data_IF_038845976992
#
_entry.id   IF_038845976992
#
_cell.length_a   1.000
_cell.length_b   1.000
_cell.length_c   1.000
_cell.angle_alpha   90.00
_cell.angle_beta   90.00
_cell.angle_gamma   90.00
#
_symmetry.space_group_name_H-M   'P 1'
#
loop_
_entity.id
_entity.type
_entity.pdbx_description
1 polymer ?
#
# COMPACT_ATOMS: atom_id res chain seq x y z
N UNK A 1 3.22 7.39 -11.42
CA UNK A 1 3.29 6.29 -10.52
C UNK A 1 4.52 6.77 -9.62
N UNK A 2 5.06 6.63 -8.45
CA UNK A 2 6.20 7.00 -7.57
C UNK A 2 6.55 5.55 -7.09
N UNK A 3 8.21 5.65 -6.99
CA UNK A 3 8.74 4.59 -6.82
C UNK A 3 9.80 5.04 -5.65
N UNK A 4 10.09 4.61 -4.83
CA UNK A 4 11.79 4.59 -3.86
C UNK A 4 12.36 3.49 -3.63
N UNK A 5 13.22 3.15 -4.69
CA UNK A 5 14.04 2.03 -4.96
C UNK A 5 15.34 2.02 -3.87
N UNK A 6 15.08 2.92 -3.11
CA UNK A 6 16.53 2.79 -1.72
C UNK A 6 15.87 3.01 -0.27
N UNK A 7 14.70 2.54 -0.19
CA UNK A 7 13.37 2.62 0.79
C UNK A 7 14.05 1.79 2.19
N UNK A 8 14.10 2.25 3.35
CA UNK A 8 14.46 1.67 4.50
C UNK A 8 13.11 0.67 5.10
N UNK A 9 12.02 0.58 4.39
CA UNK A 9 11.09 -0.18 4.60
C UNK A 9 10.88 -0.60 3.80
N UNK A 10 9.74 -1.73 4.01
CA UNK A 10 9.11 -2.58 2.90
C UNK A 10 7.91 -1.96 2.27
N UNK A 11 8.14 -1.54 0.89
CA UNK A 11 6.36 -0.88 0.01
C UNK A 11 6.27 -1.22 -1.18
N UNK A 12 5.45 -0.94 -1.89
CA UNK A 12 5.65 -1.50 -3.18
C UNK A 12 6.46 -0.80 -3.87
N UNK A 13 6.88 -1.67 -5.35
CA UNK A 13 7.89 -1.18 -5.87
C UNK A 13 7.54 -0.09 -6.86
N UNK A 14 6.01 0.05 -7.04
CA UNK A 14 5.76 1.35 -7.60
C UNK A 14 3.92 1.55 -7.16
N UNK A 15 3.73 2.67 -6.84
CA UNK A 15 2.61 3.44 -5.71
C UNK A 15 1.52 3.98 -7.07
N UNK A 16 0.53 4.16 -7.44
CA UNK A 16 -0.43 4.83 -8.21
C UNK A 16 -0.86 6.35 -7.56
N UNK A 17 -0.06 7.27 -7.54
CA UNK A 17 -0.58 8.66 -6.57
C UNK A 17 -1.17 9.36 -7.59
N UNK A 18 -1.65 9.52 -8.89
CA UNK A 18 -2.40 10.06 -10.08
C UNK A 18 -2.55 9.65 -11.14
N UNK A 19 -3.96 9.98 -11.65
CA UNK A 19 -3.97 9.80 -13.16
C UNK A 19 -5.34 10.50 -13.75
N UNK A 20 -4.66 11.35 -15.10
CA UNK A 20 -5.71 11.97 -15.98
C UNK A 20 -6.31 10.76 -16.98
N UNK A 21 -7.82 10.96 -17.00
CA UNK A 21 -8.23 10.47 -18.21
C UNK A 21 -8.56 11.45 -19.31
N UNK A 22 -8.23 11.22 -20.49
CA UNK A 22 -8.68 12.35 -21.47
C UNK A 22 -9.30 11.58 -22.80
N UNK A 23 -9.94 12.32 -23.75
CA UNK A 23 -10.34 11.82 -24.81
C UNK A 23 -9.84 12.57 -25.87
N UNK A 24 -9.33 11.99 -26.97
CA UNK A 24 -8.43 12.66 -28.19
C UNK A 24 -9.35 11.84 -29.40
N UNK A 25 -9.53 13.26 -30.39
CA UNK A 25 -9.71 12.66 -31.65
C UNK A 25 -8.54 12.58 -32.37
N UNK A 26 -8.83 11.83 -33.56
CA UNK A 26 -7.75 11.27 -34.22
C UNK A 26 -6.80 12.55 -35.01
N UNK A 27 -5.53 12.25 -34.08
CA UNK A 27 -4.28 13.06 -34.12
C UNK A 27 -4.13 14.31 -33.32
N UNK A 28 -4.99 14.86 -32.57
CA UNK A 28 -5.42 15.42 -31.45
C UNK A 28 -4.34 15.40 -30.18
N UNK A 29 -3.68 16.28 -29.84
CA UNK A 29 -2.55 16.30 -28.32
C UNK A 29 -3.04 17.14 -27.52
N UNK A 30 -3.21 16.75 -26.30
CA UNK A 30 -3.68 17.56 -25.13
C UNK A 30 -2.13 17.00 -23.97
N UNK A 31 -2.16 18.46 -23.10
CA UNK A 31 -1.34 18.67 -21.88
C UNK A 31 -2.03 18.01 -20.74
N UNK A 32 -1.59 17.13 -19.93
CA UNK A 32 -2.34 16.82 -18.95
C UNK A 32 -1.37 17.12 -17.22
N UNK A 33 -1.72 17.61 -16.42
CA UNK A 33 -0.97 18.09 -15.13
C UNK A 33 -1.48 17.00 -13.74
N UNK A 34 -0.66 16.46 -13.17
CA UNK A 34 -1.11 15.50 -12.31
C UNK A 34 -0.05 16.01 -11.17
N UNK A 35 -1.07 16.89 -10.09
CA UNK A 35 -0.08 17.82 -8.97
C UNK A 35 0.56 16.92 -7.59
N UNK A 36 1.28 16.87 -7.11
CA UNK A 36 1.76 16.48 -6.17
C UNK A 36 0.77 16.96 -4.73
N UNK A 37 0.44 16.10 -3.75
CA UNK A 37 -0.25 16.77 -2.47
C UNK A 37 0.80 15.96 -1.41
N UNK A 38 0.10 16.45 -0.12
CA UNK A 38 0.38 15.87 0.90
C UNK A 38 0.61 14.06 0.75
N UNK A 39 -0.19 13.42 0.09
CA UNK A 39 -0.54 12.28 -0.08
C UNK A 39 0.63 11.15 -1.09
N UNK A 40 1.46 11.87 -2.01
CA UNK A 40 2.26 11.74 -2.84
C UNK A 40 3.40 10.60 -2.52
N UNK A 41 4.03 11.27 -1.12
CA UNK A 41 5.34 10.53 -0.89
C UNK A 41 5.59 9.45 0.55
N UNK A 42 4.19 9.96 1.35
CA UNK A 42 4.01 9.64 2.66
C UNK A 42 3.66 8.33 2.59
N UNK A 43 4.02 7.28 4.21
CA UNK A 43 4.36 6.01 4.76
C UNK A 43 3.44 6.34 5.92
N UNK A 44 2.90 5.30 6.22
CA UNK A 44 2.58 5.12 7.80
C UNK A 44 3.72 4.50 8.78
N UNK A 45 4.12 5.54 9.20
CA UNK A 45 5.39 4.74 10.99
C UNK A 45 4.31 4.33 11.75
N UNK A 46 4.25 3.37 11.90
CA UNK A 46 3.62 2.53 13.01
C UNK A 46 4.24 2.83 14.48
N UNK A 47 5.99 3.17 14.45
CA UNK A 47 6.44 3.78 16.15
C UNK A 47 5.91 4.71 16.19
N UNK A 48 5.55 5.89 15.04
CA UNK A 48 5.03 7.10 15.29
C UNK A 48 3.50 7.29 15.24
N UNK A 49 2.63 6.13 15.30
CA UNK A 49 1.29 6.50 14.95
C UNK A 49 0.86 7.50 13.74
N UNK A 50 1.63 7.78 12.95
CA UNK A 50 1.67 8.78 12.33
C UNK A 50 2.14 8.92 10.84
N UNK A 51 1.15 9.46 9.62
CA UNK A 51 1.81 9.56 8.40
C UNK A 51 3.31 10.05 8.49
N UNK A 52 4.12 9.97 7.77
CA UNK A 52 5.58 10.51 7.28
C UNK A 52 5.97 10.74 6.11
N UNK A 53 7.05 11.74 5.87
CA UNK A 53 7.54 10.99 5.00
C UNK A 53 8.90 10.70 4.52
N UNK A 54 9.29 9.38 4.02
CA UNK A 54 10.94 8.98 4.12
C UNK A 54 11.95 10.22 3.18
N UNK A 55 13.02 10.65 3.76
CA UNK A 55 14.02 11.10 3.00
C UNK A 55 14.32 10.82 1.63
N UNK A 56 15.13 11.46 0.88
CA UNK A 56 15.82 10.89 -0.13
C UNK A 56 14.62 11.05 -1.90
N UNK A 57 15.48 10.33 -2.37
CA UNK A 57 15.40 10.01 -4.35
C UNK A 57 13.97 9.09 -4.75
N UNK A 58 12.75 9.65 -4.62
CA UNK A 58 11.52 9.15 -5.35
C UNK A 58 11.79 9.07 -7.25
N UNK A 59 11.43 8.07 -7.64
CA UNK A 59 11.21 7.74 -9.12
C UNK A 59 9.92 8.04 -9.84
N UNK A 60 9.66 9.56 -9.95
CA UNK A 60 8.17 9.29 -10.76
C UNK A 60 7.97 8.82 -12.21
N UNK A 61 7.18 8.07 -12.28
CA UNK A 61 7.16 6.82 -13.43
C UNK A 61 5.75 7.69 -13.92
N UNK A 62 5.84 8.19 -15.31
CA UNK A 62 4.33 8.03 -16.29
C UNK A 62 4.59 6.80 -17.25
N UNK A 63 2.85 6.34 -17.66
CA UNK A 63 3.09 5.18 -18.36
C UNK A 63 1.19 4.76 -18.39
N UNK A 64 0.93 4.50 -19.20
CA UNK A 64 -0.43 3.86 -19.45
C UNK A 64 -0.71 2.79 -18.62
N UNK A 65 0.27 1.75 -18.08
CA UNK A 65 0.05 0.39 -17.41
C UNK A 65 1.10 0.91 -16.06
N UNK A 66 1.14 0.10 -14.92
CA UNK A 66 2.28 -0.53 -14.01
C UNK A 66 3.30 -0.86 -14.93
N UNK A 67 2.89 -1.54 -16.11
CA UNK A 67 3.97 -2.57 -16.46
C UNK A 67 4.86 -1.79 -18.19
N UNK A 68 3.97 -1.01 -18.45
CA UNK A 68 4.29 -0.11 -19.24
C UNK A 68 4.40 1.40 -19.11
N UNK A 69 5.60 1.95 -18.49
CA UNK A 69 6.36 3.63 -18.21
C UNK A 69 6.72 4.06 -19.80
N UNK A 70 6.55 5.22 -19.77
CA UNK A 70 6.86 5.94 -20.92
C UNK A 70 7.92 7.07 -20.71
N UNK A 71 7.75 7.72 -19.71
CA UNK A 71 8.57 8.76 -18.79
C UNK A 71 8.88 8.17 -17.64
N UNK A 72 10.00 8.50 -17.05
CA UNK A 72 10.41 8.53 -15.89
C UNK A 72 11.81 10.00 -15.10
N UNK A 73 11.57 10.03 -14.30
CA UNK A 73 12.39 11.43 -13.27
C UNK A 73 12.91 10.92 -12.35
N UNK A 74 13.52 11.55 -11.55
CA UNK A 74 13.89 11.47 -9.93
C UNK A 74 13.52 13.19 -9.29
N UNK A 75 13.40 12.94 -8.28
CA UNK A 75 13.13 14.06 -7.63
C UNK A 75 13.81 13.52 -5.84
N UNK A 76 14.94 14.74 -5.24
CA UNK A 76 15.14 14.51 -3.71
C UNK A 76 13.90 14.90 -2.92
N UNK A 77 13.26 14.11 -1.45
CA UNK A 77 12.43 14.32 -0.72
C UNK A 77 12.95 14.67 0.25
N UNK A 78 12.70 15.97 0.81
CA UNK A 78 13.02 16.08 2.57
C UNK A 78 12.21 15.26 3.15
N UNK A 79 12.29 14.69 4.60
CA UNK A 79 11.90 13.99 4.96
C UNK A 79 12.32 13.33 6.81
N UNK A 80 12.04 12.06 6.98
CA UNK A 80 12.60 11.48 7.98
C UNK A 80 12.94 10.53 7.55
N UNK A 81 14.54 10.14 8.40
CA UNK A 81 15.09 8.10 8.15
C UNK A 81 14.05 7.32 8.81
N UNK A 82 13.72 6.65 8.08
CA UNK A 82 13.24 5.55 8.55
C UNK A 82 14.14 4.06 8.92
N UNK A 83 14.03 3.20 9.77
CA UNK A 83 14.47 2.07 10.08
C UNK A 83 13.28 0.95 9.79
N UNK A 84 14.22 -0.50 8.91
CA UNK A 84 13.56 -1.43 8.71
C UNK A 84 12.80 -1.95 9.77
N UNK A 85 12.52 -1.82 11.04
CA UNK A 85 12.26 -2.52 12.64
C UNK A 85 11.10 -3.63 12.09
N UNK A 86 10.16 -3.20 11.23
CA UNK A 86 8.77 -4.53 11.21
C UNK A 86 9.63 -5.31 10.25
N UNK A 87 10.39 -5.96 9.27
CA UNK A 87 10.91 -6.92 8.72
C UNK A 87 11.80 -7.34 9.87
N UNK A 88 11.77 -7.09 11.02
CA UNK A 88 12.94 -8.22 11.91
C UNK A 88 11.28 -8.62 12.62
N UNK A 89 10.33 -8.01 13.32
CA UNK A 89 8.97 -8.32 14.04
C UNK A 89 8.63 -9.13 13.24
N UNK A 90 7.89 -9.35 11.92
CA UNK A 90 7.04 -9.80 11.44
C UNK A 90 7.55 -10.05 10.05
N UNK A 91 8.56 -11.60 9.80
CA UNK A 91 9.19 -11.62 8.64
C UNK A 91 8.29 -12.67 8.07
N UNK A 92 7.89 -13.37 8.37
CA UNK A 92 6.53 -13.93 7.35
C UNK A 92 5.88 -13.10 6.29
N UNK A 93 5.31 -11.80 6.86
CA UNK A 93 4.01 -10.76 6.20
C UNK A 93 5.27 -10.38 4.89
N UNK A 94 6.55 -10.17 5.25
CA UNK A 94 7.28 -9.31 4.16
C UNK A 94 8.10 -10.61 3.35
N UNK A 95 8.22 -11.69 3.76
CA UNK A 95 8.47 -12.98 2.91
C UNK A 95 7.10 -13.69 2.11
N UNK A 96 6.15 -12.86 2.26
CA UNK A 96 4.75 -12.61 1.63
C UNK A 96 4.31 -14.44 1.19
N UNK A 97 4.68 -15.16 2.96
CA UNK A 97 4.48 -16.44 3.18
C UNK A 97 3.05 -16.74 3.89
N UNK A 98 1.91 -16.74 2.88
CA UNK A 98 1.08 -16.64 3.96
C UNK A 98 0.58 -17.76 4.47
N UNK A 99 0.94 -18.82 3.84
CA UNK A 99 0.79 -20.39 5.03
C UNK A 99 1.57 -20.47 6.35
N UNK A 100 2.27 -19.34 6.31
CA UNK A 100 3.26 -19.41 7.46
C UNK A 100 2.82 -17.61 8.35
N UNK A 101 2.00 -16.89 7.93
CA UNK A 101 1.62 -15.85 8.54
C UNK A 101 0.85 -16.39 10.12
N UNK A 102 1.50 -16.04 11.25
CA UNK A 102 0.92 -16.16 12.33
C UNK A 102 -0.12 -15.31 12.85
N UNK A 103 -0.82 -15.41 13.79
CA UNK A 103 -1.67 -14.87 14.69
C UNK A 103 -0.98 -13.85 15.33
N UNK A 104 0.82 -13.86 15.91
CA UNK A 104 1.28 -13.38 16.44
C UNK A 104 2.05 -11.90 15.78
N UNK A 105 2.45 -12.76 14.62
CA UNK A 105 2.54 -11.39 13.37
C UNK A 105 1.82 -10.48 12.82
N UNK A 106 0.23 -10.95 12.94
CA UNK A 106 -0.94 -10.45 13.11
C UNK A 106 -0.88 -9.21 13.95
N UNK A 107 -1.01 -9.88 15.18
CA UNK A 107 -1.44 -9.20 16.36
C UNK A 107 -0.12 -7.90 16.53
N UNK A 108 1.16 -8.10 16.33
CA UNK A 108 2.28 -6.66 16.03
C UNK A 108 1.62 -6.38 15.05
N UNK A 109 1.67 -6.52 13.87
CA UNK A 109 0.89 -5.26 12.96
C UNK A 109 -0.33 -4.48 12.77
N UNK A 110 -1.64 -5.60 13.46
CA UNK A 110 -2.59 -4.80 14.17
C UNK A 110 -2.51 -3.87 15.21
N UNK A 111 -1.39 -4.16 15.82
CA UNK A 111 -0.84 -3.18 17.17
C UNK A 111 -1.69 -2.95 18.33
N UNK A 112 -2.96 -4.34 18.42
CA UNK A 112 -3.12 -4.59 19.72
C UNK A 112 -3.82 -6.41 19.59
N UNK A 113 -4.32 -6.73 20.53
CA UNK A 113 -4.75 -8.40 20.60
C UNK A 113 -5.54 -8.65 19.52
N UNK A 114 -5.61 -9.80 19.21
CA UNK A 114 -7.04 -9.83 17.99
C UNK A 114 -8.23 -10.23 18.88
N UNK A 115 -9.28 -9.41 18.26
CA UNK A 115 -10.35 -9.36 19.23
C UNK A 115 -10.90 -10.53 18.77
N UNK A 116 -12.08 -11.27 19.87
CA UNK A 116 -12.24 -12.51 19.81
C UNK A 116 -13.82 -12.00 18.81
N UNK A 117 -13.87 -13.38 17.89
CA UNK A 117 -15.16 -13.65 17.34
C UNK A 117 -16.52 -13.57 18.13
N UNK A 118 -17.33 -12.19 17.97
CA UNK A 118 -18.31 -12.82 19.04
C UNK A 118 -19.42 -13.38 18.15
N UNK A 119 -19.48 -13.31 16.99
CA UNK A 119 -20.43 -14.21 16.10
C UNK A 119 -20.22 -15.53 16.12
N UNK A 120 -21.56 -16.24 16.15
CA UNK A 120 -21.62 -17.57 16.26
C UNK A 120 -21.45 -18.03 14.91
N UNK A 121 -20.25 -18.70 14.08
CA UNK A 121 -20.95 -18.95 12.61
C UNK A 121 -21.88 -19.79 12.41
N UNK A 122 -22.49 -19.73 12.00
CA UNK A 122 -24.00 -20.70 11.52
C UNK A 122 -23.21 -21.75 10.86
N UNK A 123 -23.09 -23.10 11.43
CA UNK A 123 -23.25 -24.06 10.57
C UNK A 123 -23.63 -24.20 8.91
N UNK A 124 -23.69 -24.12 8.22
CA UNK A 124 -24.60 -24.90 7.02
C UNK A 124 -25.75 -25.61 7.56
N UNK A 125 -25.78 -27.36 8.56
CA UNK A 125 -27.04 -27.08 9.05
C UNK A 125 -27.82 -26.21 9.84
N UNK A 126 -27.91 -25.24 10.15
CA UNK A 126 -28.68 -24.84 10.54
C UNK A 126 -29.24 -23.69 9.92
N UNK A 127 -29.29 -23.28 8.79
CA UNK A 127 -30.04 -22.71 7.95
C UNK A 127 -31.28 -23.00 7.31
N UNK A 128 -31.57 -24.69 7.42
CA UNK A 128 -32.53 -25.13 6.87
C UNK A 128 -33.84 -25.94 7.63
N UNK A 129 -33.80 -25.43 8.84
CA UNK A 129 -34.56 -25.88 9.75
C UNK A 129 -35.69 -24.81 10.49
N UNK A 130 -35.48 -24.12 9.86
CA UNK A 130 -36.73 -22.92 10.12
C UNK A 130 -38.27 -23.36 9.52
N UNK A 131 -39.63 -24.57 9.42
CA UNK A 131 -40.15 -24.92 9.67
C UNK A 131 -41.34 -23.60 9.39
N UNK A 132 -41.50 -22.92 7.97
CA UNK A 132 -42.59 -22.35 8.39
C UNK A 132 -44.27 -22.55 8.58
N UNK A 133 -44.58 -21.50 9.23
CA UNK A 133 -46.18 -21.70 9.84
C UNK A 133 -47.39 -22.11 8.94
#
# INVERSE_FOLDING_TARGET
YISKPDSAIYRPIKELKGFAKTYLAPGEETEVFIGFDEYTFRVFDRTKNAFVIEAGTYVINIGASFQAMVLSNSLCVDGVVLEAKDAQEVPSYFALSPKQFSEKEFAILYGNDIPKNQYAFLKRADVFTREKP
#
